data_IF_424642880986
#
_entry.id   IF_424642880986
#
_cell.length_a   1.000
_cell.length_b   1.000
_cell.length_c   1.000
_cell.angle_alpha   90.00
_cell.angle_beta   90.00
_cell.angle_gamma   90.00
#
_symmetry.space_group_name_H-M   'P 1'
#
loop_
_entity.id
_entity.type
_entity.pdbx_description
1 polymer ?
#
# COMPACT_ATOMS: atom_id res chain seq x y z
N UNK A 1 1.11 -11.74 -11.43
CA UNK A 1 1.17 -11.30 -10.08
C UNK A 1 2.35 -10.53 -9.92
N UNK A 2 2.55 -9.34 -9.37
CA UNK A 2 3.95 -8.60 -9.67
C UNK A 2 4.64 -8.95 -8.38
N UNK A 3 5.79 -8.88 -8.11
CA UNK A 3 6.30 -9.25 -7.11
C UNK A 3 6.05 -8.13 -5.67
N UNK A 4 5.86 -8.78 -4.31
CA UNK A 4 5.57 -7.66 -3.77
C UNK A 4 6.80 -6.25 -3.27
N UNK A 5 7.93 -7.12 -3.53
CA UNK A 5 9.33 -5.85 -3.94
C UNK A 5 8.85 -5.15 -5.01
N UNK A 6 8.81 -5.06 -6.14
CA UNK A 6 8.39 -4.39 -7.24
C UNK A 6 7.31 -3.63 -6.95
N UNK A 7 6.14 -4.14 -6.02
CA UNK A 7 5.27 -3.10 -5.75
C UNK A 7 5.48 -2.29 -4.93
N UNK A 8 6.13 -2.47 -3.89
CA UNK A 8 7.20 -1.66 -2.71
C UNK A 8 7.74 -0.49 -3.87
N UNK A 9 8.55 -1.04 -4.63
CA UNK A 9 9.32 0.22 -5.22
C UNK A 9 8.78 1.19 -5.97
N UNK A 10 7.92 0.86 -6.68
CA UNK A 10 6.48 1.77 -7.53
C UNK A 10 5.99 2.54 -6.33
N UNK A 11 5.36 2.13 -5.20
CA UNK A 11 4.51 2.67 -4.33
C UNK A 11 5.49 3.63 -3.23
N UNK A 12 6.64 3.38 -3.47
CA UNK A 12 8.06 4.58 -2.87
C UNK A 12 8.10 5.63 -3.41
N UNK A 13 8.28 5.24 -4.86
CA UNK A 13 8.30 6.45 -5.90
C UNK A 13 6.91 7.57 -6.11
N UNK A 14 5.69 6.65 -6.03
CA UNK A 14 4.51 7.12 -5.84
C UNK A 14 4.30 8.24 -4.76
N UNK A 15 4.15 7.53 -4.17
CA UNK A 15 4.46 8.04 -2.28
C UNK A 15 5.91 9.87 -2.09
N UNK A 16 6.40 9.63 -2.64
CA UNK A 16 8.07 10.57 -2.68
C UNK A 16 7.58 11.47 -3.77
N UNK A 17 6.98 10.99 -4.80
CA UNK A 17 6.52 12.31 -6.07
C UNK A 17 5.49 12.96 -5.12
N UNK A 18 4.16 12.51 -4.42
CA UNK A 18 2.85 13.16 -4.38
C UNK A 18 3.54 13.72 -2.75
N UNK A 19 4.73 13.59 -2.24
CA UNK A 19 5.08 14.62 -1.33
C UNK A 19 6.05 16.05 -1.65
N UNK A 20 6.12 15.72 -2.93
CA UNK A 20 7.41 16.65 -3.78
C UNK A 20 8.82 16.81 -3.11
N UNK A 21 9.24 15.44 -2.89
CA UNK A 21 10.42 15.00 -1.80
C UNK A 21 11.28 14.68 -2.76
N UNK A 22 12.72 15.24 -3.13
CA UNK A 22 13.90 14.39 -3.94
C UNK A 22 14.45 13.99 -2.64
N UNK A 23 14.12 13.53 -1.18
CA UNK A 23 15.48 12.99 -0.57
C UNK A 23 15.06 11.63 -0.20
N UNK A 24 16.17 10.86 -1.21
CA UNK A 24 16.19 10.01 -1.62
C UNK A 24 15.66 8.34 -0.25
N UNK A 25 15.62 8.95 0.90
CA UNK A 25 15.35 8.66 2.13
C UNK A 25 13.86 8.55 2.36
N UNK A 26 13.07 8.90 1.45
CA UNK A 26 11.98 8.65 1.68
C UNK A 26 11.56 7.47 0.81
N UNK A 27 11.61 6.91 -0.58
CA UNK A 27 11.67 6.37 -1.65
C UNK A 27 12.10 4.86 -0.61
N UNK A 28 13.23 4.97 0.13
CA UNK A 28 14.07 3.78 0.38
C UNK A 28 13.08 3.09 1.88
N UNK A 29 12.53 4.20 2.35
CA UNK A 29 11.83 3.75 3.78
C UNK A 29 10.36 3.19 3.36
N UNK A 30 9.99 3.87 2.03
CA UNK A 30 8.48 3.05 1.70
C UNK A 30 8.70 1.74 1.21
N UNK A 31 9.57 1.69 0.53
CA UNK A 31 9.84 -0.01 -0.60
C UNK A 31 10.52 -0.79 0.80
N UNK A 32 11.42 -0.13 1.69
CA UNK A 32 11.81 -1.20 3.03
C UNK A 32 10.92 -2.40 3.89
N UNK A 33 9.57 -1.39 4.03
CA UNK A 33 8.62 -1.98 4.80
C UNK A 33 7.64 -2.79 3.97
N UNK A 34 7.35 -3.72 4.13
CA UNK A 34 6.40 -4.80 3.97
C UNK A 34 4.78 -4.22 4.67
N UNK A 35 3.89 -3.57 4.23
CA UNK A 35 2.77 -3.27 4.39
C UNK A 35 1.74 -4.19 5.03
N UNK A 36 2.33 -5.29 4.03
CA UNK A 36 1.15 -6.63 3.92
C UNK A 36 1.33 -6.82 5.22
N UNK A 37 2.59 -6.88 6.32
CA UNK A 37 2.86 -8.07 7.53
C UNK A 37 2.08 -7.36 8.70
N UNK A 38 1.39 -6.32 8.52
CA UNK A 38 0.58 -5.22 9.32
C UNK A 38 -0.64 -5.22 9.47
N UNK A 39 -1.54 -5.87 8.23
CA UNK A 39 -2.68 -6.06 8.00
C UNK A 39 -3.38 -7.50 8.13
N UNK A 40 -2.31 -8.37 8.70
CA UNK A 40 -3.20 -10.08 8.41
C UNK A 40 -3.29 -10.02 6.96
N UNK A 41 -4.19 -11.35 7.15
CA UNK A 41 -4.58 -12.34 6.03
C UNK A 41 -5.37 -11.37 4.92
N UNK A 42 -5.29 -10.87 3.53
CA UNK A 42 -6.15 -10.56 2.60
C UNK A 42 -7.15 -11.44 2.55
N UNK A 43 -8.05 -10.88 1.62
CA UNK A 43 -8.17 -9.93 1.36
C UNK A 43 -8.92 -8.61 1.86
N UNK A 44 -8.49 -7.39 1.86
CA UNK A 44 -8.83 -6.27 2.53
C UNK A 44 -9.45 -5.37 2.23
N UNK A 45 -10.52 -4.74 3.22
CA UNK A 45 -11.10 -3.89 3.01
C UNK A 45 -10.22 -2.51 2.97
N UNK A 46 -10.56 -1.78 1.77
CA UNK A 46 -10.03 -0.40 1.36
C UNK A 46 -10.94 0.58 0.78
N UNK A 47 -10.60 1.87 1.47
CA UNK A 47 -10.82 2.92 0.36
C UNK A 47 -10.09 3.25 -0.32
N UNK A 48 -10.89 3.40 -1.65
CA UNK A 48 -9.84 4.17 -2.50
C UNK A 48 -10.90 5.24 -3.35
N UNK A 49 -10.41 6.48 -3.94
CA UNK A 49 -11.64 7.23 -4.36
C UNK A 49 -12.12 7.79 -3.44
N UNK A 50 -13.72 7.62 -3.81
CA UNK A 50 -15.00 7.43 -3.04
C UNK A 50 -15.87 6.41 -2.65
N UNK A 51 -15.30 5.53 -2.39
CA UNK A 51 -15.67 4.01 -1.88
C UNK A 51 -14.58 3.23 -1.23
N UNK A 52 -15.87 2.54 -0.49
CA UNK A 52 -15.49 1.53 0.25
C UNK A 52 -15.43 -0.14 -0.74
N UNK A 53 -14.71 -0.98 -0.89
CA UNK A 53 -14.60 -2.02 -1.29
C UNK A 53 -13.40 -2.95 -0.74
N UNK A 54 -13.95 -4.11 -1.13
CA UNK A 54 -13.04 -5.58 -0.52
C UNK A 54 -11.93 -5.90 -1.89
N UNK A 55 -10.93 -5.89 -1.93
CA UNK A 55 -9.99 -6.16 -2.79
C UNK A 55 -9.88 -7.62 -3.35
N UNK A 56 -10.03 -7.94 -4.97
CA UNK A 56 -10.20 -8.79 -5.62
C UNK A 56 -9.72 -9.97 -5.15
N UNK A 57 -7.74 -9.90 -4.70
CA UNK A 57 -7.62 -11.14 -3.50
C UNK A 57 -6.73 -10.64 -2.64
N UNK A 58 -5.69 -11.53 -2.11
CA UNK A 58 -4.59 -11.22 -1.25
C UNK A 58 -3.63 -10.88 -1.77
N UNK A 59 -3.60 -10.63 -3.22
CA UNK A 59 -2.46 -10.01 -3.77
C UNK A 59 -2.15 -8.74 -3.08
N UNK A 60 -0.78 -8.80 -2.85
CA UNK A 60 -0.33 -7.01 -2.07
C UNK A 60 -0.23 -6.10 -2.94
N UNK A 61 0.16 -6.27 -4.38
CA UNK A 61 -0.39 -4.96 -5.21
C UNK A 61 -1.85 -4.22 -4.43
N UNK A 62 -2.35 -4.62 -4.45
CA UNK A 62 -3.81 -3.86 -3.64
C UNK A 62 -3.59 -2.84 -2.75
N UNK A 63 -2.84 -2.86 -2.18
CA UNK A 63 -2.22 -1.95 -0.70
C UNK A 63 -1.45 -1.64 -0.92
N UNK A 64 -0.51 -1.45 -2.17
CA UNK A 64 0.93 -0.90 -2.57
C UNK A 64 0.17 0.05 -3.20
N UNK A 65 -1.26 0.45 -3.57
CA UNK A 65 -1.81 1.86 -3.87
C UNK A 65 -2.16 3.08 -2.44
N UNK A 66 -2.07 4.17 -3.03
CA UNK A 66 -1.87 4.86 -1.95
C UNK A 66 -4.00 4.92 -1.45
N UNK A 67 -3.84 3.96 -0.84
CA UNK A 67 -5.44 3.56 -0.34
C UNK A 67 -5.31 3.46 1.35
N UNK A 68 -6.61 3.82 2.02
CA UNK A 68 -6.82 3.70 3.02
C UNK A 68 -7.42 2.19 3.43
N UNK A 69 -6.75 1.04 4.68
CA UNK A 69 -7.04 -0.20 4.72
C UNK A 69 -7.29 0.09 6.54
N UNK A 70 -9.07 -0.88 6.44
CA UNK A 70 -9.60 -0.92 7.50
C UNK A 70 -8.71 -1.81 7.87
N UNK A 71 -8.35 -1.51 9.29
CA UNK A 71 -7.65 -2.14 10.47
C UNK A 71 -8.59 -3.27 11.48
N UNK A 72 -9.54 -2.14 11.99
CA UNK A 72 -10.54 -2.79 12.81
C UNK A 72 -11.72 -1.84 12.15
N UNK A 73 -12.89 -3.23 11.84
CA UNK A 73 -13.87 -2.90 11.18
C UNK A 73 -15.01 -2.79 12.11
N UNK A 74 -14.99 -2.86 13.39
CA UNK A 74 -16.30 -2.51 14.77
C UNK A 74 -15.48 -1.66 15.66
N UNK A 75 -14.29 -1.01 15.45
CA UNK A 75 -14.14 0.42 16.03
C UNK A 75 -14.42 1.35 15.06
#
# INVERSE_FOLDING_TARGET
MVKPDEARRFYARLMAAQARSADPRIEEVFASVPREAFLGPGPWTVFAGEGRFETPSADPSYIYQNVLVVLDADK
#
